data_IF_627048923016
#
_entry.id   IF_627048923016
#
_cell.length_a   1.000
_cell.length_b   1.000
_cell.length_c   1.000
_cell.angle_alpha   90.00
_cell.angle_beta   90.00
_cell.angle_gamma   90.00
#
_symmetry.space_group_name_H-M   'P 1'
#
loop_
_entity.id
_entity.type
_entity.pdbx_description
1 polymer ?
#
# COMPACT_ATOMS: atom_id res chain seq x y z
N UNK A 1 1.45 -24.63 7.63
CA UNK A 1 1.20 -24.62 5.84
C UNK A 1 1.47 -23.12 5.30
N UNK A 2 2.11 -23.28 3.76
CA UNK A 2 3.19 -22.55 3.25
C UNK A 2 1.25 -21.91 2.94
N UNK A 3 1.96 -20.26 2.93
CA UNK A 3 0.80 -19.29 2.33
C UNK A 3 0.95 -18.98 0.96
N UNK A 4 -0.38 -19.27 0.45
CA UNK A 4 -0.54 -19.06 -1.09
C UNK A 4 -0.73 -17.55 -1.60
N UNK A 5 0.12 -17.17 -2.42
CA UNK A 5 0.03 -15.57 -2.58
C UNK A 5 -0.19 -15.51 -4.32
N UNK A 6 -1.28 -14.82 -4.69
CA UNK A 6 -1.99 -15.04 -5.87
C UNK A 6 -1.97 -13.74 -6.51
N UNK A 7 -1.31 -12.97 -7.49
CA UNK A 7 -2.18 -12.26 -8.38
C UNK A 7 -2.96 -12.19 -9.34
N UNK A 8 -3.90 -11.60 -9.86
CA UNK A 8 -4.42 -11.59 -10.90
C UNK A 8 -4.96 -10.20 -11.82
N UNK A 9 -5.70 -10.11 -12.30
CA UNK A 9 -6.34 -9.05 -12.90
C UNK A 9 -8.08 -8.66 -12.33
N UNK A 10 -7.81 -7.25 -11.89
CA UNK A 10 -8.85 -6.86 -10.65
C UNK A 10 -10.24 -7.13 -11.35
N UNK A 11 -10.17 -7.26 -12.76
CA UNK A 11 -11.50 -6.76 -13.37
C UNK A 11 -12.01 -8.64 -13.58
N UNK A 12 -11.12 -9.54 -13.51
CA UNK A 12 -11.41 -11.08 -13.27
C UNK A 12 -12.15 -11.08 -11.93
N UNK A 13 -11.78 -10.38 -10.72
CA UNK A 13 -12.76 -10.94 -9.75
C UNK A 13 -14.08 -10.86 -9.79
N UNK A 14 -14.89 -11.90 -9.53
CA UNK A 14 -16.16 -12.17 -9.37
C UNK A 14 -16.71 -10.99 -7.85
N UNK A 15 -18.19 -11.12 -8.01
CA UNK A 15 -19.03 -10.76 -6.94
C UNK A 15 -18.71 -11.65 -5.52
N UNK A 16 -18.44 -13.25 -5.93
CA UNK A 16 -17.87 -13.81 -4.89
C UNK A 16 -16.82 -13.56 -4.50
N UNK A 17 -15.91 -13.25 -5.01
CA UNK A 17 -14.39 -12.68 -4.27
C UNK A 17 -14.44 -11.71 -3.59
N UNK A 18 -15.51 -10.35 -4.45
CA UNK A 18 -15.54 -9.33 -3.38
C UNK A 18 -16.45 -9.64 -2.04
N UNK A 19 -17.41 -10.26 -1.98
CA UNK A 19 -18.39 -10.49 -0.50
C UNK A 19 -17.48 -11.43 0.28
N UNK A 20 -16.63 -12.34 -0.19
CA UNK A 20 -15.69 -13.06 0.74
C UNK A 20 -14.46 -11.94 0.94
N UNK A 21 -13.82 -10.62 0.60
CA UNK A 21 -12.88 -9.75 0.95
C UNK A 21 -13.49 -8.77 1.72
N UNK A 22 -14.82 -8.51 1.64
CA UNK A 22 -15.67 -7.60 2.27
C UNK A 22 -15.59 -8.55 4.00
N UNK A 23 -16.17 -9.39 3.42
CA UNK A 23 -16.07 -10.44 4.70
C UNK A 23 -15.50 -10.88 5.59
N UNK A 24 -14.01 -11.13 4.91
CA UNK A 24 -12.40 -11.10 5.69
C UNK A 24 -12.44 -10.84 7.03
N UNK A 25 -13.25 -9.28 6.88
CA UNK A 25 -12.59 -8.28 8.34
C UNK A 25 -11.55 -7.39 7.97
N UNK A 26 -11.64 -6.02 8.24
CA UNK A 26 -10.66 -5.03 8.02
C UNK A 26 -11.78 -3.58 7.91
N UNK A 27 -11.48 -2.41 7.16
CA UNK A 27 -11.89 -1.33 7.08
C UNK A 27 -12.51 -1.26 5.60
N UNK A 28 -12.99 -2.07 4.62
CA UNK A 28 -13.58 -2.03 3.60
C UNK A 28 -14.64 -2.95 3.39
N UNK A 29 -15.78 -1.76 3.11
CA UNK A 29 -16.96 -2.96 2.38
C UNK A 29 -17.07 -3.50 1.12
N UNK A 30 -17.66 -4.08 0.70
CA UNK A 30 -18.40 -4.23 -0.64
C UNK A 30 -18.08 -3.18 -1.92
N UNK A 31 -18.80 -1.82 -1.23
CA UNK A 31 -19.29 -0.75 -2.14
C UNK A 31 -17.68 -0.22 -2.55
N UNK A 32 -16.66 -0.26 -1.60
CA UNK A 32 -15.18 0.27 -1.76
C UNK A 32 -14.35 -0.71 -2.64
N UNK A 33 -15.06 -1.77 -2.55
CA UNK A 33 -14.11 -3.49 -2.98
C UNK A 33 -14.75 -2.68 -4.94
N UNK A 34 -16.15 -3.22 -4.90
CA UNK A 34 -16.53 -2.80 -6.32
C UNK A 34 -15.61 -1.43 -6.86
N UNK A 35 -15.90 -0.61 -6.27
CA UNK A 35 -14.46 0.65 -6.85
C UNK A 35 -13.53 -0.19 -6.83
N UNK A 36 -12.93 -0.56 -6.38
CA UNK A 36 -11.38 -0.97 -5.97
C UNK A 36 -11.19 -1.40 -7.48
N UNK A 37 -12.10 -2.85 -7.70
CA UNK A 37 -11.97 -3.37 -8.83
C UNK A 37 -12.00 -2.75 -10.09
N UNK A 38 -12.72 -1.63 -10.02
CA UNK A 38 -12.50 -0.69 -11.22
C UNK A 38 -11.69 -0.18 -11.67
N UNK A 39 -10.64 0.70 -10.48
CA UNK A 39 -9.97 1.80 -10.20
C UNK A 39 -8.40 1.32 -10.34
N UNK A 40 -8.89 -0.19 -10.06
CA UNK A 40 -7.12 -0.54 -10.26
C UNK A 40 -6.88 -2.12 -10.96
N UNK A 41 -5.57 -2.35 -11.27
CA UNK A 41 -5.83 -3.19 -12.26
C UNK A 41 -5.05 -4.94 -11.88
N UNK A 42 -4.74 -4.59 -10.71
CA UNK A 42 -4.09 -5.76 -10.36
C UNK A 42 -4.93 -6.39 -9.11
N UNK A 43 -5.22 -7.46 -8.46
CA UNK A 43 -5.63 -8.00 -7.36
C UNK A 43 -5.19 -8.99 -6.85
N UNK A 44 -4.03 -9.05 -5.60
CA UNK A 44 -3.12 -9.73 -5.16
C UNK A 44 -3.96 -9.94 -4.00
N UNK A 45 -3.98 -11.81 -3.99
CA UNK A 45 -4.26 -12.60 -2.29
C UNK A 45 -3.38 -13.53 -1.72
N UNK A 46 -3.80 -13.25 -0.37
CA UNK A 46 -3.17 -14.17 0.33
C UNK A 46 -3.78 -15.33 1.18
N UNK A 47 -3.46 -16.31 0.78
CA UNK A 47 -4.51 -17.65 1.46
C UNK A 47 -3.53 -18.60 2.68
N UNK A 48 -4.27 -18.69 3.27
CA UNK A 48 -3.88 -19.81 3.86
C UNK A 48 -5.27 -21.05 4.38
N UNK A 49 -4.58 -22.52 3.70
CA UNK A 49 -5.50 -23.44 3.88
C UNK A 49 -6.69 -23.23 3.17
N UNK A 50 -6.70 -22.53 1.76
CA UNK A 50 -7.92 -21.63 1.51
C UNK A 50 -8.72 -20.68 1.26
N UNK A 51 -8.21 -20.61 2.77
CA UNK A 51 -8.91 -19.18 3.40
C UNK A 51 -8.34 -17.85 2.77
N UNK A 52 -9.00 -16.43 2.58
CA UNK A 52 -8.57 -15.24 2.86
C UNK A 52 -7.81 -15.32 3.99
N UNK A 53 -6.68 -14.16 3.97
CA UNK A 53 -5.96 -14.09 5.21
C UNK A 53 -5.90 -12.60 4.72
N UNK A 54 -5.25 -12.22 3.59
CA UNK A 54 -5.37 -10.75 3.18
C UNK A 54 -5.15 -10.80 1.39
N UNK A 55 -5.22 -9.23 1.12
CA UNK A 55 -5.76 -8.79 -0.40
C UNK A 55 -5.17 -7.25 -0.72
N UNK A 56 -5.08 -7.23 -1.78
CA UNK A 56 -4.21 -5.81 -2.03
C UNK A 56 -4.68 -5.69 -3.74
N UNK A 57 -5.33 -4.34 -3.73
CA UNK A 57 -5.27 -3.38 -4.95
C UNK A 57 -4.20 -2.73 -5.69
N UNK A 58 -3.61 -3.10 -6.49
CA UNK A 58 -2.63 -2.31 -7.15
C UNK A 58 -2.80 -1.94 -8.52
N UNK A 59 -1.57 -0.96 -8.91
CA UNK A 59 -1.46 -0.41 -10.55
C UNK A 59 0.11 -0.31 -10.68
N UNK A 60 0.62 -1.35 -12.05
CA UNK A 60 1.99 -0.82 -11.98
C UNK A 60 1.83 0.15 -13.42
N UNK A 61 2.62 1.02 -13.10
CA UNK A 61 2.33 1.86 -13.91
C UNK A 61 3.51 3.11 -14.00
N UNK A 62 3.66 3.64 -15.30
CA UNK A 62 4.86 4.92 -15.13
C UNK A 62 4.18 6.44 -14.86
N UNK A 63 4.74 6.76 -14.29
CA UNK A 63 4.66 8.00 -14.00
C UNK A 63 5.77 9.66 -14.26
N UNK A 64 5.19 10.36 -15.80
CA UNK A 64 6.44 10.61 -16.04
C UNK A 64 7.88 9.94 -16.79
N UNK A 65 7.29 9.11 -16.73
CA UNK A 65 8.62 7.80 -16.90
C UNK A 65 9.24 7.02 -16.06
N UNK A 66 9.32 6.98 -14.84
CA UNK A 66 9.28 6.59 -14.15
C UNK A 66 8.63 5.76 -13.59
N UNK A 67 8.95 4.28 -13.29
CA UNK A 67 8.18 2.99 -13.43
C UNK A 67 8.07 3.05 -11.76
N UNK A 68 6.44 2.93 -11.08
CA UNK A 68 5.08 3.01 -10.02
C UNK A 68 5.05 1.64 -9.94
N UNK A 69 4.98 1.00 -8.60
CA UNK A 69 3.90 0.55 -7.95
C UNK A 69 3.23 1.33 -7.08
N UNK A 70 2.06 1.23 -7.16
CA UNK A 70 0.43 2.37 -6.77
C UNK A 70 0.32 0.78 -5.81
N UNK A 71 -0.52 1.28 -4.65
CA UNK A 71 -0.91 0.23 -3.73
C UNK A 71 -1.89 1.02 -3.68
N UNK A 72 -3.15 1.08 -4.16
CA UNK A 72 -4.12 1.63 -4.19
C UNK A 72 -4.74 1.14 -2.58
N UNK A 73 -4.70 -0.10 -2.29
CA UNK A 73 -5.54 -0.56 -0.99
C UNK A 73 -5.24 -1.59 -0.55
N UNK A 74 -5.17 -2.20 0.55
CA UNK A 74 -4.35 -2.94 1.10
C UNK A 74 -5.28 -3.73 2.65
N UNK A 75 -5.73 -4.82 2.91
CA UNK A 75 -6.37 -5.22 3.84
C UNK A 75 -5.40 -6.70 4.38
N UNK A 76 -4.98 -6.64 5.57
CA UNK A 76 -4.78 -7.97 6.44
C UNK A 76 -5.45 -8.43 7.66
N UNK A 77 -6.05 -9.83 7.61
CA UNK A 77 -6.31 -10.11 8.74
C UNK A 77 -5.66 -10.11 9.99
N UNK A 78 -6.68 -9.92 11.01
CA UNK A 78 -5.94 -8.83 12.24
C UNK A 78 -5.53 -10.53 12.89
N UNK A 79 -4.60 -11.30 12.50
CA UNK A 79 -4.39 -13.18 12.91
C UNK A 79 -2.94 -12.95 13.96
N UNK A 80 -2.22 -14.19 14.40
CA UNK A 80 -1.13 -14.19 14.66
C UNK A 80 -0.22 -14.54 13.28
N UNK A 81 -0.75 -14.60 12.14
CA UNK A 81 -0.14 -14.58 10.96
C UNK A 81 -0.17 -13.35 10.23
N UNK A 82 -0.62 -12.31 10.96
CA UNK A 82 -0.67 -10.85 10.28
C UNK A 82 0.62 -10.17 9.34
N UNK A 83 2.13 -10.30 10.11
CA UNK A 83 3.30 -9.87 9.33
C UNK A 83 3.56 -10.51 8.37
N UNK A 84 3.01 -12.09 8.38
CA UNK A 84 3.65 -13.18 7.25
C UNK A 84 2.71 -13.15 6.29
N UNK A 85 1.59 -12.31 6.46
CA UNK A 85 0.50 -11.91 5.22
C UNK A 85 0.94 -10.61 4.57
N UNK A 86 1.08 -9.85 5.25
CA UNK A 86 1.47 -8.66 4.56
C UNK A 86 2.95 -8.31 4.10
N UNK A 87 4.31 -9.86 4.75
CA UNK A 87 5.39 -9.94 3.52
C UNK A 87 4.90 -10.32 2.69
N UNK A 88 4.29 -11.38 2.33
CA UNK A 88 3.72 -12.41 1.62
C UNK A 88 2.95 -11.06 0.40
N UNK A 89 1.98 -10.29 0.33
CA UNK A 89 1.55 -9.16 -0.06
C UNK A 89 2.55 -7.88 -0.55
N UNK A 90 3.28 -7.78 -0.66
CA UNK A 90 4.52 -6.68 -0.95
C UNK A 90 5.63 -7.38 -1.38
N UNK A 91 5.56 -8.56 -0.90
CA UNK A 91 7.06 -9.79 -1.90
C UNK A 91 6.38 -9.84 -3.38
N UNK A 92 4.84 -10.43 -3.49
CA UNK A 92 4.21 -10.45 -4.84
C UNK A 92 4.16 -9.12 -5.23
N UNK A 93 4.01 -8.01 -4.83
CA UNK A 93 3.98 -6.74 -5.52
C UNK A 93 5.70 -6.02 -6.20
N UNK A 94 6.51 -6.79 -5.42
CA UNK A 94 7.94 -6.75 -5.67
C UNK A 94 8.15 -7.61 -7.22
N UNK A 95 8.06 -9.06 -6.85
CA UNK A 95 7.98 -10.12 -8.01
C UNK A 95 7.15 -9.58 -9.42
N UNK A 96 5.97 -8.52 -9.14
CA UNK A 96 5.48 -7.85 -10.51
C UNK A 96 5.68 -6.94 -11.06
N UNK A 97 6.33 -5.99 -10.24
CA UNK A 97 7.36 -4.76 -10.23
C UNK A 97 8.44 -5.16 -10.79
N UNK A 98 9.33 -6.24 -10.47
CA UNK A 98 10.44 -6.84 -11.27
C UNK A 98 10.05 -7.04 -12.56
N UNK A 99 9.12 -7.97 -12.55
CA UNK A 99 8.61 -8.83 -14.03
C UNK A 99 8.70 -7.24 -14.72
N UNK A 100 8.03 -6.43 -14.65
CA UNK A 100 7.29 -5.17 -15.80
C UNK A 100 8.43 -4.05 -15.84
N UNK A 101 9.41 -4.14 -14.69
CA UNK A 101 10.50 -3.14 -15.31
C UNK A 101 11.95 -3.65 -14.57
N UNK A 102 12.26 -4.71 -14.92
CA UNK A 102 13.47 -4.91 -15.23
C UNK A 102 14.53 -4.36 -15.09
N UNK A 103 15.53 -4.33 -14.09
CA UNK A 103 16.83 -3.31 -14.65
C UNK A 103 16.35 -2.16 -13.63
N UNK A 104 15.40 -1.18 -13.35
CA UNK A 104 14.95 0.23 -13.17
C UNK A 104 14.56 0.23 -11.79
N UNK A 105 14.89 1.38 -11.27
CA UNK A 105 14.21 1.66 -9.84
C UNK A 105 13.11 2.17 -10.09
N UNK A 106 12.20 1.70 -8.81
CA UNK A 106 11.06 1.69 -8.89
C UNK A 106 9.98 2.54 -7.55
N UNK A 107 9.59 3.37 -7.92
CA UNK A 107 8.40 4.34 -6.85
C UNK A 107 7.30 3.15 -6.70
N UNK A 108 7.70 3.01 -5.30
CA UNK A 108 6.17 2.59 -4.31
C UNK A 108 5.72 3.41 -3.55
N UNK A 109 4.42 3.41 -3.49
CA UNK A 109 3.44 4.72 -2.88
C UNK A 109 1.99 3.89 -2.72
N UNK A 110 1.64 4.64 -1.26
CA UNK A 110 -0.11 4.56 -1.04
C UNK A 110 -0.15 5.52 -0.18
N UNK A 111 -1.33 5.42 0.74
CA UNK A 111 -2.34 6.06 1.72
C UNK A 111 -1.94 5.45 3.00
N UNK A 112 -1.70 5.77 3.99
CA UNK A 112 -1.92 5.51 5.39
C UNK A 112 -2.52 5.78 6.52
N UNK A 113 -3.27 5.08 6.78
CA UNK A 113 -4.18 5.95 8.40
C UNK A 113 -3.69 6.03 9.53
N UNK A 114 -3.00 4.94 9.44
CA UNK A 114 -1.80 4.86 11.13
C UNK A 114 -0.13 4.17 10.90
N UNK A 115 0.43 4.34 11.74
CA UNK A 115 1.68 4.00 11.84
C UNK A 115 2.02 2.17 11.47
N UNK A 116 1.36 1.31 11.58
CA UNK A 116 1.42 0.49 11.49
C UNK A 116 1.03 -0.31 10.15
N UNK A 117 0.74 0.59 9.33
CA UNK A 117 0.84 0.37 7.86
C UNK A 117 1.83 0.64 7.16
N UNK A 118 2.62 1.18 7.89
CA UNK A 118 4.11 1.56 7.44
C UNK A 118 5.39 1.02 7.38
N UNK A 119 4.71 -0.52 8.08
CA UNK A 119 5.56 -1.32 7.54
C UNK A 119 5.38 -2.32 6.59
N UNK A 120 4.94 -2.11 5.92
CA UNK A 120 4.84 -2.54 4.54
C UNK A 120 6.02 -1.86 3.94
N UNK A 121 6.37 -0.85 4.01
CA UNK A 121 7.75 -0.03 3.35
C UNK A 121 9.08 -0.19 4.09
N UNK A 122 8.92 -0.72 5.11
CA UNK A 122 10.32 -0.89 5.91
C UNK A 122 11.28 -1.44 5.11
N UNK A 123 11.14 -1.73 3.93
CA UNK A 123 12.51 -2.90 2.78
C UNK A 123 12.49 -1.27 2.03
N UNK A 124 11.75 -0.33 1.76
CA UNK A 124 11.97 0.70 0.94
C UNK A 124 13.11 1.79 1.78
N UNK A 125 14.05 2.10 0.62
CA UNK A 125 14.99 3.17 0.85
C UNK A 125 14.38 4.71 0.53
N UNK A 126 14.34 5.54 0.90
CA UNK A 126 14.38 6.95 0.79
C UNK A 126 12.53 7.40 0.77
N UNK A 127 12.06 7.25 2.13
CA UNK A 127 10.58 7.12 2.30
C UNK A 127 10.35 8.49 2.77
N UNK A 128 9.20 8.93 1.70
CA UNK A 128 9.37 10.43 2.22
C UNK A 128 6.88 10.37 2.43
N UNK A 129 6.94 11.15 3.80
CA UNK A 129 8.07 11.82 4.62
C UNK A 129 8.77 10.71 4.91
N UNK A 130 9.82 11.19 6.02
CA UNK A 130 10.56 10.47 7.26
C UNK A 130 10.41 11.64 7.94
N UNK A 131 10.69 11.06 9.44
CA UNK A 131 10.95 11.88 10.38
C UNK A 131 12.92 12.51 10.71
N UNK A 132 12.54 13.82 10.50
CA UNK A 132 13.94 14.90 10.67
C UNK A 132 14.21 15.32 9.55
N UNK A 133 13.67 14.92 8.33
CA UNK A 133 13.46 15.16 6.61
C UNK A 133 12.91 16.43 6.68
N UNK A 134 13.41 17.32 5.30
CA UNK A 134 12.48 18.49 4.92
C UNK A 134 11.95 18.23 3.68
N UNK A 135 11.15 17.53 3.25
CA UNK A 135 11.05 17.21 1.90
C UNK A 135 11.49 18.23 0.77
N UNK A 136 12.36 18.02 -0.29
CA UNK A 136 12.32 18.60 -1.26
C UNK A 136 11.74 18.91 -2.66
N UNK A 137 11.66 19.48 -3.30
CA UNK A 137 10.43 19.89 -4.57
C UNK A 137 10.76 18.98 -5.34
N UNK A 138 11.22 17.49 -5.55
CA UNK A 138 10.97 16.08 -6.12
C UNK A 138 9.69 15.65 -5.59
N UNK A 139 10.55 15.41 -4.08
CA UNK A 139 10.05 14.88 -3.27
C UNK A 139 8.21 15.37 -2.92
N UNK A 140 8.29 16.30 -2.87
CA UNK A 140 6.87 16.99 -3.00
C UNK A 140 5.79 16.29 -4.00
N UNK A 141 6.38 16.90 -5.58
CA UNK A 141 6.00 16.68 -6.48
C UNK A 141 5.83 15.23 -6.45
N UNK A 142 6.09 14.10 -6.55
CA UNK A 142 6.04 12.96 -6.10
C UNK A 142 4.98 13.00 -5.39
N UNK A 143 4.93 13.35 -4.18
CA UNK A 143 3.73 13.45 -3.26
C UNK A 143 2.12 13.96 -4.01
N UNK A 144 2.19 15.38 -4.86
CA UNK A 144 0.98 15.87 -5.28
C UNK A 144 0.77 14.35 -6.54
N UNK A 145 1.53 14.34 -7.32
CA UNK A 145 1.19 13.31 -8.16
C UNK A 145 0.74 11.96 -8.13
N UNK A 146 0.76 10.96 -6.99
CA UNK A 146 0.47 10.29 -5.88
C UNK A 146 -0.95 10.69 -5.26
N UNK A 147 -1.04 11.79 -4.75
CA UNK A 147 -2.50 12.47 -4.58
C UNK A 147 -3.85 12.76 -5.69
N UNK A 148 -2.96 13.17 -6.61
CA UNK A 148 -3.92 13.01 -8.12
C UNK A 148 -4.11 11.45 -8.70
N UNK A 149 -3.04 10.65 -8.22
CA UNK A 149 -3.67 8.91 -8.46
C UNK A 149 -4.20 8.22 -8.19
N UNK A 150 -4.54 8.81 -6.62
CA UNK A 150 -5.22 8.59 -5.90
C UNK A 150 -6.48 9.44 -5.87
N UNK A 151 -6.81 9.65 -5.92
CA UNK A 151 -7.79 11.01 -6.27
C UNK A 151 -7.74 11.94 -5.01
N UNK A 152 -7.08 12.24 -4.52
CA UNK A 152 -7.05 12.84 -2.92
C UNK A 152 -6.82 14.19 -2.97
N UNK A 153 -6.45 14.80 -4.50
CA UNK A 153 -5.76 15.95 -4.67
C UNK A 153 -5.94 16.98 -4.22
N UNK A 154 -7.96 17.37 -3.78
CA UNK A 154 -8.27 18.42 -3.57
C UNK A 154 -8.38 18.73 -2.16
N UNK A 155 -7.82 17.66 -1.10
CA UNK A 155 -7.50 17.87 0.15
C UNK A 155 -6.15 17.60 0.85
N UNK A 156 -4.85 17.93 -0.21
CA UNK A 156 -3.60 17.22 0.13
C UNK A 156 -2.76 18.15 0.27
N UNK A 157 -1.96 18.14 1.40
CA UNK A 157 -0.69 19.14 1.52
C UNK A 157 0.50 18.79 1.40
N UNK A 158 1.27 19.54 0.24
CA UNK A 158 2.28 18.72 -0.02
C UNK A 158 3.38 19.20 0.85
N UNK A 159 3.29 20.19 1.81
CA UNK A 159 4.43 19.93 2.99
C UNK A 159 4.41 19.24 4.20
N UNK A 160 3.00 18.44 4.09
CA UNK A 160 2.83 17.60 5.24
C UNK A 160 3.11 16.17 4.96
N UNK A 161 2.00 16.11 3.33
CA UNK A 161 1.84 15.13 2.59
C UNK A 161 0.49 14.26 3.48
N UNK A 162 -0.27 15.19 3.93
CA UNK A 162 -1.47 14.99 4.91
C UNK A 162 -2.60 15.29 3.58
N UNK A 163 -3.69 14.16 3.55
CA UNK A 163 -4.42 14.27 3.01
C UNK A 163 -5.64 14.95 3.96
N UNK A 164 -6.57 15.85 4.28
CA UNK A 164 -6.98 16.27 5.40
C UNK A 164 -8.38 15.68 5.33
N UNK A 165 -9.09 15.25 4.60
CA UNK A 165 -10.61 14.43 4.81
C UNK A 165 -10.80 13.67 3.38
N UNK A 166 -11.60 12.64 3.66
CA UNK A 166 -12.21 11.41 2.10
C UNK A 166 -10.58 11.09 1.91
N UNK A 167 -9.24 10.56 2.30
CA UNK A 167 -8.41 9.67 1.87
C UNK A 167 -8.48 8.65 1.81
N UNK A 168 -9.48 7.65 2.80
CA UNK A 168 -9.62 6.24 3.04
C UNK A 168 -10.05 5.68 2.19
N UNK A 169 -10.42 5.99 1.07
CA UNK A 169 -11.30 5.31 -0.40
C UNK A 169 -10.59 4.64 -0.65
N UNK A 170 -8.88 4.10 -0.15
CA UNK A 170 -8.53 3.26 0.06
C UNK A 170 -7.02 3.34 0.63
N UNK A 171 -6.47 2.52 1.51
CA UNK A 171 -4.87 2.34 2.18
C UNK A 171 -4.58 1.68 2.20
N UNK A 172 -3.18 1.17 3.49
CA UNK A 172 -3.03 -0.01 3.69
C UNK A 172 -3.30 -0.16 5.19
N UNK A 173 -4.54 -1.15 5.21
CA UNK A 173 -5.24 -1.82 6.47
C UNK A 173 -4.63 -3.10 7.16
N UNK A 174 -3.45 -2.31 7.97
CA UNK A 174 -2.69 -3.48 8.44
C UNK A 174 -2.35 -2.89 10.18
N UNK A 175 -2.96 -3.87 10.96
CA UNK A 175 -2.29 -3.50 12.25
C UNK A 175 -0.82 -4.10 12.64
N UNK A 176 0.07 -4.03 13.58
CA UNK A 176 1.15 -4.15 13.70
C UNK A 176 0.80 -5.50 14.97
N UNK A 177 1.47 -6.52 14.80
CA UNK A 177 1.52 -7.27 16.12
C UNK A 177 2.04 -6.89 17.21
N UNK A 178 2.93 -6.23 17.05
CA UNK A 178 3.71 -5.40 18.01
C UNK A 178 3.62 -4.04 17.81
N UNK A 179 2.66 -3.05 18.25
CA UNK A 179 2.63 -1.97 17.84
C UNK A 179 3.86 -0.96 18.61
N UNK A 180 4.20 -1.60 19.85
CA UNK A 180 4.98 -1.05 20.94
C UNK A 180 6.08 -1.07 20.37
N UNK A 181 6.90 -1.38 19.57
CA UNK A 181 8.05 -1.61 18.51
C UNK A 181 8.15 -0.54 17.07
N UNK A 182 7.07 0.53 17.06
CA UNK A 182 6.69 1.22 15.87
C UNK A 182 8.06 2.29 16.52
N UNK A 183 8.86 3.17 15.88
CA UNK A 183 9.64 4.37 15.91
C UNK A 183 8.67 5.43 16.41
N UNK A 184 8.86 5.89 17.59
CA UNK A 184 8.07 7.10 18.56
C UNK A 184 7.79 8.00 17.55
N UNK A 185 8.98 8.77 16.98
CA UNK A 185 9.08 9.61 16.00
C UNK A 185 8.01 9.38 14.33
N UNK A 186 8.05 8.25 13.97
CA UNK A 186 7.23 7.61 13.08
C UNK A 186 5.69 7.59 13.60
N UNK A 187 5.52 7.10 15.01
CA UNK A 187 4.22 7.69 15.21
C UNK A 187 3.61 8.77 15.53
N UNK A 188 4.31 9.56 15.79
CA UNK A 188 4.22 11.24 16.02
C UNK A 188 4.06 11.61 14.39
N UNK A 189 4.32 11.35 13.35
CA UNK A 189 3.83 11.46 12.05
C UNK A 189 2.62 11.80 12.18
N UNK A 190 1.65 10.89 12.36
CA UNK A 190 0.59 10.05 12.76
C UNK A 190 -0.66 10.94 13.03
N UNK A 191 0.18 11.69 13.83
CA UNK A 191 -0.59 12.68 15.21
C UNK A 191 -0.99 13.75 14.57
N UNK A 192 -0.91 14.38 13.53
CA UNK A 192 -1.42 15.30 12.76
C UNK A 192 -2.29 14.87 11.68
N UNK A 193 -2.64 13.08 11.87
CA UNK A 193 -3.69 12.86 10.24
C UNK A 193 -4.83 12.85 11.01
N UNK A 194 -6.07 13.27 10.84
CA UNK A 194 -7.18 13.46 10.92
C UNK A 194 -8.01 12.41 10.51
N UNK A 195 -7.74 11.06 11.39
CA UNK A 195 -8.74 9.77 11.27
C UNK A 195 -9.87 10.31 11.09
N UNK A 196 -10.68 10.61 12.23
CA UNK A 196 -11.83 11.14 12.27
C UNK A 196 -13.13 11.82 11.26
N UNK A 197 -11.85 12.62 10.01
CA UNK A 197 -12.35 13.03 8.63
C UNK A 197 -12.06 11.85 7.81
N UNK A 198 -11.37 11.09 8.16
CA UNK A 198 -11.38 10.10 6.53
C UNK A 198 -9.57 10.45 6.37
N UNK A 199 -8.48 11.13 7.19
CA UNK A 199 -7.46 11.65 6.78
C UNK A 199 -6.61 10.35 6.62
N UNK A 200 -5.47 10.45 5.59
CA UNK A 200 -4.63 9.71 5.69
C UNK A 200 -3.28 10.50 5.21
N UNK A 201 -2.08 9.64 5.46
CA UNK A 201 -0.77 10.42 4.92
C UNK A 201 -0.03 9.69 3.56
N UNK A 202 0.15 10.28 2.68
CA UNK A 202 0.60 9.67 1.37
C UNK A 202 2.12 9.39 1.79
N UNK A 203 2.66 8.26 1.40
CA UNK A 203 3.50 8.30 1.46
C UNK A 203 4.89 7.53 0.68
N UNK A 204 5.86 7.63 0.08
CA UNK A 204 6.39 6.90 -1.37
C UNK A 204 7.79 7.17 -0.56
N UNK A 205 8.62 5.33 -1.29
CA UNK A 205 9.86 5.51 -1.29
C UNK A 205 10.33 4.39 -2.56
N UNK A 206 11.31 4.03 -2.56
CA UNK A 206 11.93 3.85 -3.23
C UNK A 206 12.73 2.08 -3.34
N UNK A 207 12.34 1.00 -4.34
CA UNK A 207 13.20 0.26 -4.17
C UNK A 207 14.18 0.14 -5.64
N UNK A 208 15.49 0.20 -5.09
CA UNK A 208 16.65 0.30 -5.86
C UNK A 208 16.59 -1.42 -6.97
N UNK A 209 16.86 -1.34 -7.67
CA UNK A 209 17.41 -2.13 -8.89
C UNK A 209 17.26 -3.43 -7.98
N UNK A 210 19.11 -3.01 -7.25
CA UNK A 210 19.72 -4.46 -6.73
C UNK A 210 18.48 -4.85 -5.57
N UNK A 211 17.33 -3.84 -5.39
CA UNK A 211 16.82 -4.42 -3.57
C UNK A 211 15.50 -4.96 -4.92
N UNK A 212 15.36 -4.78 -5.92
CA UNK A 212 14.15 -5.35 -6.40
C UNK A 212 14.56 -6.64 -6.82
N UNK A 213 15.61 -6.79 -7.27
CA UNK A 213 15.62 -8.01 -8.01
C UNK A 213 15.81 -9.16 -6.52
N UNK A 214 16.33 -8.81 -5.47
CA UNK A 214 16.40 -9.58 -4.26
C UNK A 214 14.93 -9.65 -3.40
N UNK A 215 13.88 -8.67 -3.38
CA UNK A 215 12.74 -8.47 -2.68
C UNK A 215 11.64 -9.43 -3.69
N UNK A 216 11.66 -9.50 -5.03
CA UNK A 216 10.83 -9.70 -6.18
C UNK A 216 11.14 -11.30 -6.59
N UNK A 217 12.24 -11.94 -6.25
CA UNK A 217 12.64 -13.25 -6.61
C UNK A 217 11.83 -14.15 -5.58
N UNK A 218 10.85 -14.98 -6.45
CA UNK A 218 10.03 -15.85 -5.74
C UNK A 218 10.68 -17.26 -5.07
N UNK A 219 10.78 -17.00 -3.72
CA UNK A 219 10.98 -18.08 -3.12
C UNK A 219 10.59 -19.37 -3.21
#
# INVERSE_FOLDING_TARGET
MALEVETRDSSALTDADLDEMASMGGNFDIGLLSKAKEDWVLNTTARLDGKLQGFSFSTLERIGGTPCVLLGLMSVKRTTKRDTVLKGLMSEAYHRALMAFPDEDVVVGSRFASADGLEAFKSLTDIIPRPGHRAVGEERAWGRRLAKRFGVEANYDEQTFIVKAAGQTGYLDHESSKPEKTNAAIAEMFSKVPASKGGVLIVHGWTMTESLVKLGKRA
#
